data_IF_315996080604
#
_entry.id   IF_315996080604
#
_cell.length_a   1.000
_cell.length_b   1.000
_cell.length_c   1.000
_cell.angle_alpha   90.00
_cell.angle_beta   90.00
_cell.angle_gamma   90.00
#
_symmetry.space_group_name_H-M   'P 1'
#
loop_
_entity.id
_entity.type
_entity.pdbx_description
1 polymer ?
#
# COMPACT_ATOMS: atom_id res chain seq x y z
N UNK A 1 45.57 -10.70 -36.37
CA UNK A 1 45.91 -9.12 -36.66
C UNK A 1 44.71 -8.92 -36.78
N UNK A 2 44.38 -9.26 -38.66
CA UNK A 2 43.21 -8.82 -39.13
C UNK A 2 41.60 -9.64 -38.57
N UNK A 3 41.79 -10.86 -38.12
CA UNK A 3 41.01 -11.40 -37.41
C UNK A 3 40.24 -10.76 -36.05
N UNK A 4 41.53 -10.96 -35.75
CA UNK A 4 41.35 -9.89 -34.29
C UNK A 4 40.75 -8.63 -34.25
N UNK A 5 41.10 -8.00 -35.23
CA UNK A 5 40.55 -6.18 -35.11
C UNK A 5 39.07 -6.70 -35.38
N UNK A 6 38.65 -7.55 -36.50
CA UNK A 6 37.06 -7.89 -36.88
C UNK A 6 36.24 -8.40 -35.44
N UNK A 7 36.80 -9.64 -35.05
CA UNK A 7 36.25 -10.17 -33.49
C UNK A 7 36.03 -8.87 -32.70
N UNK A 8 36.93 -7.68 -32.65
CA UNK A 8 36.78 -6.93 -31.51
C UNK A 8 35.74 -5.96 -31.99
N UNK A 9 35.63 -5.30 -33.18
CA UNK A 9 34.52 -4.76 -33.76
C UNK A 9 33.42 -5.16 -33.87
N UNK A 10 33.03 -6.46 -33.81
CA UNK A 10 32.17 -7.27 -33.88
C UNK A 10 31.42 -7.27 -32.18
N UNK A 11 32.65 -7.49 -31.29
CA UNK A 11 32.03 -7.59 -29.67
C UNK A 11 31.81 -6.44 -29.47
N UNK A 12 32.07 -4.77 -29.93
CA UNK A 12 31.87 -3.43 -29.73
C UNK A 12 30.25 -3.68 -29.95
N UNK A 13 30.22 -3.85 -31.10
CA UNK A 13 28.64 -3.73 -32.14
C UNK A 13 27.70 -4.79 -31.27
N UNK A 14 28.17 -6.21 -30.50
CA UNK A 14 26.57 -6.77 -30.03
C UNK A 14 27.17 -5.99 -28.31
N UNK A 15 28.14 -5.73 -27.56
CA UNK A 15 27.44 -5.16 -26.46
C UNK A 15 26.64 -3.74 -26.36
N UNK A 16 27.00 -2.95 -27.72
CA UNK A 16 26.42 -1.40 -28.08
C UNK A 16 24.70 -2.14 -28.41
N UNK A 17 24.51 -3.34 -28.61
CA UNK A 17 23.09 -3.74 -28.93
C UNK A 17 22.79 -4.34 -27.31
N UNK A 18 23.26 -4.99 -26.72
CA UNK A 18 22.74 -5.63 -25.46
C UNK A 18 22.90 -4.16 -24.45
N UNK A 19 23.27 -3.32 -24.09
CA UNK A 19 23.56 -2.24 -23.21
C UNK A 19 22.42 -1.60 -23.79
N UNK A 20 21.95 -1.04 -25.20
CA UNK A 20 20.56 -0.86 -25.70
C UNK A 20 19.32 -0.92 -25.32
N UNK A 21 19.43 -2.52 -24.96
CA UNK A 21 18.44 -3.43 -25.18
C UNK A 21 18.46 -3.15 -22.83
N UNK A 22 19.44 -3.40 -22.39
CA UNK A 22 19.42 -3.39 -21.01
C UNK A 22 18.97 -2.21 -20.48
N UNK A 23 19.06 -1.01 -21.11
CA UNK A 23 18.90 0.98 -20.99
C UNK A 23 17.00 0.84 -20.97
N UNK A 24 16.61 -0.03 -21.68
CA UNK A 24 15.14 0.06 -22.10
C UNK A 24 14.39 -0.92 -21.11
N UNK A 25 14.65 -1.81 -20.93
CA UNK A 25 14.59 -2.73 -19.42
C UNK A 25 14.17 -2.02 -18.53
N UNK A 26 15.65 -1.18 -18.04
CA UNK A 26 15.25 -0.69 -16.77
C UNK A 26 14.56 0.47 -16.57
N UNK A 27 14.67 1.20 -17.96
CA UNK A 27 13.35 2.03 -18.13
C UNK A 27 12.02 1.62 -17.82
N UNK A 28 11.68 0.69 -18.25
CA UNK A 28 10.40 0.20 -17.80
C UNK A 28 10.13 -0.33 -16.16
N UNK A 29 11.41 -0.67 -16.16
CA UNK A 29 11.32 -1.18 -14.36
C UNK A 29 11.29 0.27 -13.84
N UNK A 30 12.23 0.95 -13.95
CA UNK A 30 12.03 2.54 -13.34
C UNK A 30 10.55 3.02 -13.26
N UNK A 31 9.66 2.84 -14.43
CA UNK A 31 8.25 3.72 -14.67
C UNK A 31 7.24 2.83 -14.18
N UNK A 32 7.89 1.35 -13.33
CA UNK A 32 6.85 0.30 -12.76
C UNK A 32 6.80 0.47 -11.27
N UNK A 33 8.44 1.09 -11.04
CA UNK A 33 9.02 1.51 -9.61
C UNK A 33 8.42 2.49 -9.05
N UNK A 34 8.34 3.92 -10.03
CA UNK A 34 7.86 4.94 -9.62
C UNK A 34 6.28 5.27 -9.60
N UNK A 35 5.40 3.86 -10.54
CA UNK A 35 4.17 3.99 -9.83
C UNK A 35 3.41 3.27 -8.69
N UNK A 36 4.40 2.29 -8.44
CA UNK A 36 4.29 1.62 -7.03
C UNK A 36 4.60 2.33 -5.86
N UNK A 37 5.61 3.21 -6.26
CA UNK A 37 5.86 3.93 -5.06
C UNK A 37 5.02 5.14 -4.78
N UNK A 38 4.26 5.85 -5.69
CA UNK A 38 3.24 6.42 -5.43
C UNK A 38 1.99 6.03 -5.24
N UNK A 39 1.55 4.38 -5.50
CA UNK A 39 0.97 3.89 -4.99
C UNK A 39 1.01 3.99 -3.40
N UNK A 40 2.03 3.38 -3.07
CA UNK A 40 2.73 3.26 -1.61
C UNK A 40 2.04 4.79 -0.87
N UNK A 41 2.47 5.61 -1.35
CA UNK A 41 2.44 7.04 -0.28
C UNK A 41 0.96 7.64 -0.42
N UNK A 42 -0.09 6.75 -1.17
CA UNK A 42 -1.18 7.43 -1.42
C UNK A 42 -1.83 6.03 -0.40
N UNK A 43 -1.72 4.94 -0.36
CA UNK A 43 -1.91 3.52 1.04
C UNK A 43 -1.40 4.23 2.54
N UNK A 44 -0.10 5.06 2.84
CA UNK A 44 0.25 5.46 3.55
C UNK A 44 -0.62 7.05 4.21
N UNK A 45 -1.07 7.86 3.13
CA UNK A 45 -1.91 8.86 3.43
C UNK A 45 -3.25 8.45 3.88
N UNK A 46 -3.58 7.29 3.43
CA UNK A 46 -5.13 6.70 3.52
C UNK A 46 -5.05 6.28 5.27
N UNK A 47 -3.36 5.64 5.50
CA UNK A 47 -3.43 5.36 6.94
C UNK A 47 -3.60 5.89 8.00
N UNK A 48 -2.65 7.07 7.22
CA UNK A 48 -2.95 8.15 8.56
C UNK A 48 -4.36 8.79 8.92
N UNK A 49 -5.18 8.75 7.77
CA UNK A 49 -6.91 9.11 7.83
C UNK A 49 -7.11 7.94 8.69
N UNK A 50 -7.16 6.68 8.41
CA UNK A 50 -7.43 5.62 9.46
C UNK A 50 -7.15 5.95 10.45
N UNK A 51 -6.17 5.82 10.93
CA UNK A 51 -5.20 6.38 12.26
C UNK A 51 -6.31 6.77 13.46
N UNK A 52 -7.34 7.56 13.13
CA UNK A 52 -8.42 7.95 13.79
C UNK A 52 -9.51 6.40 14.53
N UNK A 53 -9.56 5.77 13.66
CA UNK A 53 -10.42 4.25 14.03
C UNK A 53 -9.50 3.50 14.72
N UNK A 54 -8.22 3.73 15.37
CA UNK A 54 -7.08 3.12 16.27
C UNK A 54 -7.82 3.92 17.55
N UNK A 55 -8.61 2.79 17.91
CA UNK A 55 -9.52 3.21 19.43
C UNK A 55 -8.53 2.83 20.49
N UNK A 56 -7.29 2.00 20.13
CA UNK A 56 -6.75 1.69 21.37
C UNK A 56 -5.78 2.83 22.07
N UNK A 57 -5.55 4.15 21.02
CA UNK A 57 -5.13 5.29 21.20
C UNK A 57 -5.79 6.08 22.48
N UNK A 58 -7.25 5.89 22.33
CA UNK A 58 -8.32 6.65 23.41
C UNK A 58 -8.27 5.94 24.39
N UNK A 59 -8.37 4.42 24.42
CA UNK A 59 -8.43 3.74 24.94
C UNK A 59 -7.82 3.25 26.43
N UNK A 60 -6.18 3.94 26.06
CA UNK A 60 -5.19 4.49 27.23
C UNK A 60 -4.77 5.57 27.31
N UNK A 61 -5.69 6.82 27.24
CA UNK A 61 -6.30 7.76 27.23
C UNK A 61 -6.86 8.00 28.60
N UNK A 62 -7.89 6.97 28.60
CA UNK A 62 -9.19 7.11 29.78
C UNK A 62 -8.46 6.78 31.08
N UNK A 63 -8.71 7.71 31.84
CA UNK A 63 -8.89 7.29 33.47
C UNK A 63 -9.03 5.70 33.84
N UNK A 64 -8.11 5.45 35.00
CA UNK A 64 -8.26 4.25 35.03
C UNK A 64 -9.82 3.25 35.76
N UNK A 65 -10.01 4.34 36.41
CA UNK A 65 -11.76 4.20 37.39
C UNK A 65 -12.95 4.43 36.07
N UNK A 66 -12.40 5.04 34.72
CA UNK A 66 -13.57 4.77 33.78
C UNK A 66 -13.52 2.98 32.82
N UNK A 67 -12.04 3.04 32.71
CA UNK A 67 -11.85 1.70 32.18
C UNK A 67 -12.15 0.71 32.90
N UNK A 68 -12.12 0.59 34.38
CA UNK A 68 -12.72 -0.61 34.87
C UNK A 68 -14.31 -0.51 35.28
N UNK A 69 -14.60 0.75 35.15
CA UNK A 69 -16.19 0.77 35.20
C UNK A 69 -16.95 0.30 34.02
N UNK A 70 -16.19 0.62 32.69
CA UNK A 70 -16.33 0.09 31.02
C UNK A 70 -15.79 -1.60 30.90
N UNK A 71 -14.97 -2.12 31.71
CA UNK A 71 -14.91 -3.35 31.84
C UNK A 71 -15.90 -4.02 32.16
N UNK A 72 -16.47 -3.50 33.34
CA UNK A 72 -17.66 -3.93 34.15
C UNK A 72 -19.30 -4.46 33.20
N UNK A 73 -18.80 -2.95 32.59
CA UNK A 73 -20.18 -2.92 31.58
C UNK A 73 -20.46 -3.89 30.36
N UNK A 74 -18.95 -4.52 30.15
CA UNK A 74 -18.69 -5.08 28.79
C UNK A 74 -18.45 -4.15 27.68
N UNK A 75 -18.11 -2.88 27.81
CA UNK A 75 -18.48 -2.16 26.95
C UNK A 75 -17.22 -2.54 25.67
N UNK A 76 -15.84 -3.02 25.48
CA UNK A 76 -15.10 -3.35 25.12
C UNK A 76 -15.57 -4.42 23.32
N UNK A 77 -16.37 -5.03 23.84
CA UNK A 77 -17.53 -6.03 23.36
C UNK A 77 -18.79 -4.95 22.32
N UNK A 78 -18.88 -4.57 23.02
CA UNK A 78 -19.64 -3.34 22.06
C UNK A 78 -18.79 -2.73 20.76
N UNK A 79 -17.94 -2.29 21.22
CA UNK A 79 -17.17 -1.68 20.46
C UNK A 79 -16.32 -2.71 19.73
N UNK A 80 -16.39 -3.61 19.83
CA UNK A 80 -15.80 -4.80 18.99
C UNK A 80 -17.05 -5.10 17.71
N UNK A 81 -18.06 -5.25 18.39
CA UNK A 81 -18.90 -5.43 17.36
C UNK A 81 -19.19 -4.20 16.13
N UNK A 82 -19.37 -2.93 17.03
CA UNK A 82 -19.37 -1.91 15.90
C UNK A 82 -18.54 -1.70 14.89
N UNK A 83 -17.07 -1.82 15.48
CA UNK A 83 -15.73 -1.46 14.65
C UNK A 83 -16.05 -2.75 13.62
N UNK A 84 -16.02 -4.23 13.72
CA UNK A 84 -16.80 -5.11 13.12
C UNK A 84 -17.85 -4.99 12.11
N UNK A 85 -18.80 -4.58 12.10
CA UNK A 85 -20.30 -4.35 11.50
C UNK A 85 -19.40 -2.98 10.63
N UNK A 86 -18.75 -1.91 10.92
CA UNK A 86 -18.33 -0.69 9.82
C UNK A 86 -17.49 -1.07 8.92
N UNK A 87 -16.31 -1.77 9.56
CA UNK A 87 -15.64 -2.60 8.69
C UNK A 87 -16.26 -3.72 7.53
N UNK A 88 -17.33 -4.11 7.88
CA UNK A 88 -17.97 -4.87 6.82
C UNK A 88 -18.93 -4.21 5.66
N UNK A 89 -19.28 -2.85 6.40
CA UNK A 89 -19.94 -1.77 5.93
C UNK A 89 -18.94 -1.01 4.84
N UNK A 90 -17.82 -0.75 5.27
CA UNK A 90 -16.67 -0.46 4.19
C UNK A 90 -16.26 -1.49 3.32
N UNK A 91 -16.19 -2.16 3.53
CA UNK A 91 -15.70 -3.60 2.39
C UNK A 91 -16.41 -4.07 1.88
N UNK A 92 -18.20 -4.07 1.72
CA UNK A 92 -19.45 -3.89 1.18
C UNK A 92 -19.73 -2.70 0.20
N UNK A 93 -18.87 -1.35 0.70
CA UNK A 93 -19.27 -0.20 -0.17
C UNK A 93 -18.35 -0.25 -1.24
N UNK A 94 -17.44 -1.03 -1.57
CA UNK A 94 -16.24 -0.91 -2.60
C UNK A 94 -16.65 -2.15 -3.95
N UNK A 95 -17.98 -3.14 -3.72
CA UNK A 95 -18.51 -3.52 -4.61
C UNK A 95 -19.64 -2.45 -5.31
N UNK A 96 -19.47 -2.24 -6.60
CA UNK A 96 -20.19 -1.11 -7.08
C UNK A 96 -21.82 -1.53 -6.90
N UNK A 97 -22.37 -2.47 -6.34
CA UNK A 97 -24.08 -2.72 -5.68
C UNK A 97 -24.14 -2.25 -4.98
N UNK A 98 -23.13 -2.01 -3.45
CA UNK A 98 -23.42 -1.23 -2.67
C UNK A 98 -23.03 0.25 -1.86
N UNK A 99 -22.55 0.83 -3.58
CA UNK A 99 -22.30 2.23 -3.49
C UNK A 99 -22.82 3.23 -2.49
N UNK A 100 -22.41 3.71 -1.87
CA UNK A 100 -22.35 4.96 -1.22
C UNK A 100 -23.21 6.27 -1.61
N UNK A 101 -24.45 6.06 -2.46
CA UNK A 101 -24.88 6.51 -3.24
C UNK A 101 -25.28 5.78 -4.70
N UNK A 102 -26.67 5.06 -4.55
CA UNK A 102 -27.49 5.47 -5.48
C UNK A 102 -28.18 6.11 -4.30
N UNK A 103 -28.64 7.05 -5.29
CA UNK A 103 -29.17 8.56 -4.80
C UNK A 103 -30.14 8.95 -3.28
#
# INVERSE_FOLDING_TARGET
MLNDALNYILELFKKLVTTLYDIFNDLFLFIFDSVMTAILLLLDSLSEMLDFIDFSKYYDALPSDFIDAAAAVGLHEVFTIYLSAHGVKLLLQLIPFVRLGSK
#
